data_IF_646285893595
#
_entry.id   IF_646285893595
#
_cell.length_a   1.000
_cell.length_b   1.000
_cell.length_c   1.000
_cell.angle_alpha   90.00
_cell.angle_beta   90.00
_cell.angle_gamma   90.00
#
_symmetry.space_group_name_H-M   'P 1'
#
loop_
_entity.id
_entity.type
_entity.pdbx_description
1 polymer ?
#
# COMPACT_ATOMS: atom_id res chain seq x y z
N UNK A 1 59.54 -8.03 -20.66
CA UNK A 1 58.65 -9.25 -20.83
C UNK A 1 58.51 -9.90 -19.14
N UNK A 2 57.18 -9.65 -18.85
CA UNK A 2 56.59 -9.97 -17.63
C UNK A 2 54.75 -9.66 -17.58
N UNK A 3 54.20 -10.44 -18.37
CA UNK A 3 52.58 -10.31 -18.51
C UNK A 3 51.96 -10.71 -16.72
N UNK A 4 51.58 -10.08 -16.15
CA UNK A 4 50.46 -10.86 -15.49
C UNK A 4 49.56 -9.64 -15.07
N UNK A 5 48.56 -10.33 -16.15
CA UNK A 5 47.21 -10.00 -16.03
C UNK A 5 46.92 -10.89 -14.91
N UNK A 6 46.10 -9.50 -14.19
CA UNK A 6 45.09 -10.29 -12.85
C UNK A 6 43.91 -9.77 -13.45
N UNK A 7 43.32 -10.88 -14.06
CA UNK A 7 41.54 -11.16 -13.80
C UNK A 7 41.14 -11.40 -12.28
N UNK A 8 40.31 -10.90 -11.65
CA UNK A 8 39.53 -11.27 -10.53
C UNK A 8 38.05 -11.40 -10.97
N UNK A 9 37.34 -12.30 -11.14
CA UNK A 9 36.00 -12.95 -11.22
C UNK A 9 35.30 -12.09 -10.24
N UNK A 10 33.83 -11.87 -10.54
CA UNK A 10 32.98 -12.04 -10.59
C UNK A 10 32.32 -11.72 -9.11
N UNK A 11 31.42 -11.02 -8.21
CA UNK A 11 30.43 -11.14 -7.84
C UNK A 11 29.18 -10.38 -7.12
N UNK A 12 28.03 -10.46 -7.56
CA UNK A 12 27.04 -9.63 -6.19
C UNK A 12 27.16 -8.34 -5.72
N UNK A 13 26.57 -7.43 -6.50
CA UNK A 13 25.89 -6.64 -5.98
C UNK A 13 24.34 -6.71 -6.85
N UNK A 14 23.50 -7.63 -6.70
CA UNK A 14 22.18 -7.51 -6.79
C UNK A 14 21.84 -6.99 -5.00
N UNK A 15 21.51 -6.05 -4.72
CA UNK A 15 21.41 -5.47 -3.93
C UNK A 15 19.74 -5.62 -3.67
N UNK A 16 19.39 -6.72 -3.36
CA UNK A 16 17.55 -7.08 -3.47
C UNK A 16 16.81 -6.13 -4.35
N UNK A 17 17.21 -6.99 -5.31
CA UNK A 17 15.55 -6.93 -5.99
C UNK A 17 14.44 -7.62 -5.51
N UNK A 18 14.02 -7.76 -3.89
CA UNK A 18 13.01 -8.85 -3.35
C UNK A 18 12.16 -8.33 -3.22
N UNK A 19 11.02 -8.84 -3.80
CA UNK A 19 10.27 -9.18 -4.33
C UNK A 19 9.22 -7.62 -3.53
N UNK A 20 8.80 -7.30 -3.69
CA UNK A 20 7.33 -6.35 -3.66
C UNK A 20 7.08 -6.26 -2.00
N UNK A 21 7.86 -5.94 -1.36
CA UNK A 21 7.23 -5.51 0.39
C UNK A 21 6.50 -4.33 0.24
N UNK A 22 5.12 -4.39 -0.54
CA UNK A 22 4.36 -2.90 -1.10
C UNK A 22 3.56 -2.43 0.44
N UNK A 23 4.15 -2.02 1.33
CA UNK A 23 3.35 -1.63 2.36
C UNK A 23 3.53 -2.68 3.38
N UNK A 24 4.72 -3.01 4.00
CA UNK A 24 4.51 -3.43 5.47
C UNK A 24 4.09 -2.71 6.22
N UNK A 25 3.67 -3.74 7.55
CA UNK A 25 2.43 -3.27 8.64
C UNK A 25 3.01 -2.25 9.73
N UNK A 26 4.42 -1.85 9.68
CA UNK A 26 5.34 -0.55 9.95
C UNK A 26 4.32 0.73 9.50
N UNK A 27 4.74 0.55 8.12
CA UNK A 27 3.91 1.51 7.17
C UNK A 27 2.71 1.80 6.58
N UNK A 28 2.32 1.13 7.82
CA UNK A 28 0.76 1.14 7.56
C UNK A 28 -0.69 2.37 8.75
N UNK A 29 -0.74 3.43 7.98
CA UNK A 29 -1.26 4.15 8.99
C UNK A 29 -2.54 3.57 8.79
N UNK A 30 -3.30 3.59 9.90
CA UNK A 30 -5.04 3.10 10.20
C UNK A 30 -5.97 4.28 9.26
N UNK A 31 -6.90 4.14 8.85
CA UNK A 31 -7.88 5.02 8.49
C UNK A 31 -8.51 5.93 9.53
N UNK A 32 -8.35 5.18 11.34
CA UNK A 32 -8.77 6.44 12.02
C UNK A 32 -7.36 7.22 12.23
N UNK A 33 -6.35 7.41 11.55
CA UNK A 33 -5.13 8.09 11.67
C UNK A 33 -4.72 8.66 10.66
N UNK A 34 -5.55 8.63 9.59
CA UNK A 34 -5.22 9.24 8.33
C UNK A 34 -6.20 10.06 8.06
N UNK A 35 -6.53 11.68 8.63
CA UNK A 35 -7.13 12.27 8.29
C UNK A 35 -7.85 12.57 6.50
N UNK A 36 -6.53 12.30 5.77
CA UNK A 36 -7.04 11.91 4.01
C UNK A 36 -7.90 11.19 3.95
N UNK A 37 -7.84 10.17 4.33
CA UNK A 37 -7.84 8.93 4.08
C UNK A 37 -9.83 8.16 4.63
N UNK A 38 -10.52 8.53 3.55
CA UNK A 38 -12.39 7.96 3.76
C UNK A 38 -11.97 6.77 3.54
N UNK A 39 -12.36 5.71 4.44
CA UNK A 39 -12.73 4.25 4.01
C UNK A 39 -13.38 3.23 5.33
N UNK A 40 -14.22 2.60 4.24
CA UNK A 40 -15.70 2.05 5.25
C UNK A 40 -14.99 0.29 5.34
N UNK A 41 -15.52 -0.35 6.18
CA UNK A 41 -15.44 -1.91 5.84
C UNK A 41 -16.59 -2.74 6.01
N UNK A 42 -17.18 -3.32 5.06
CA UNK A 42 -18.22 -3.55 5.13
C UNK A 42 -18.14 -5.81 5.58
N UNK A 43 -18.77 -5.84 6.88
CA UNK A 43 -18.32 -7.32 6.84
C UNK A 43 -19.95 -8.29 7.27
N UNK A 44 -20.29 -8.66 6.38
CA UNK A 44 -21.43 -9.06 6.95
C UNK A 44 -21.84 -10.77 6.33
N UNK A 45 -22.91 -11.16 6.77
CA UNK A 45 -22.64 -13.20 6.37
C UNK A 45 -22.21 -13.33 5.45
N UNK A 46 -23.02 -12.52 4.20
CA UNK A 46 -22.90 -12.94 3.02
C UNK A 46 -22.44 -11.94 1.69
N UNK A 47 -21.88 -11.00 2.66
CA UNK A 47 -20.80 -9.52 1.98
C UNK A 47 -20.22 -8.91 2.76
N UNK A 48 -18.74 -9.42 2.17
CA UNK A 48 -17.66 -8.42 2.56
C UNK A 48 -17.68 -7.12 1.87
N UNK A 49 -17.02 -6.50 2.14
CA UNK A 49 -16.62 -5.62 1.29
C UNK A 49 -15.75 -3.92 1.92
N UNK A 50 -14.93 -3.22 0.93
CA UNK A 50 -14.51 -1.79 1.36
C UNK A 50 -14.76 -0.74 0.39
N UNK A 51 -14.76 0.50 0.82
CA UNK A 51 -14.38 1.39 0.54
C UNK A 51 -13.47 2.67 0.50
N UNK A 52 -12.24 3.14 -0.01
CA UNK A 52 -11.70 4.17 0.11
C UNK A 52 -11.84 5.12 -0.37
N UNK A 53 -11.49 6.67 -0.64
CA UNK A 53 -11.55 7.91 -1.20
C UNK A 53 -10.27 8.65 -0.48
N UNK A 54 -9.41 9.08 -1.41
CA UNK A 54 -8.21 10.30 -1.33
C UNK A 54 -8.93 11.51 -0.89
N UNK A 55 -9.31 12.13 0.31
CA UNK A 55 -10.08 13.08 0.49
C UNK A 55 -8.77 14.69 0.06
N UNK A 56 -7.42 14.19 -0.02
CA UNK A 56 -6.16 14.87 -0.33
C UNK A 56 -5.43 14.46 -1.57
N UNK A 57 -6.71 14.31 -2.73
CA UNK A 57 -6.16 13.79 -4.09
C UNK A 57 -5.13 15.41 -4.61
N UNK A 58 -5.59 16.73 -4.58
CA UNK A 58 -4.76 17.45 -4.73
C UNK A 58 -3.18 17.66 -4.48
N UNK A 59 -2.97 17.38 -3.34
CA UNK A 59 -1.73 16.79 -2.87
C UNK A 59 -0.74 15.52 -3.45
N UNK A 60 -1.87 14.62 -4.04
CA UNK A 60 -1.20 13.38 -4.55
C UNK A 60 -1.82 12.08 -5.05
N UNK A 61 -0.95 11.16 -5.00
CA UNK A 61 -2.03 9.52 -4.80
C UNK A 61 -1.39 9.06 -3.52
N UNK A 62 -2.27 8.48 -3.14
CA UNK A 62 -3.08 7.79 -1.72
C UNK A 62 -2.63 6.36 -2.28
N UNK A 63 -1.95 5.20 -1.81
CA UNK A 63 -1.43 3.94 -1.85
C UNK A 63 -2.78 3.59 -0.98
N UNK A 64 -3.65 2.89 -1.34
CA UNK A 64 -4.11 1.90 0.22
C UNK A 64 -4.32 0.92 0.10
N UNK A 65 -4.10 -0.19 1.04
CA UNK A 65 -4.02 -1.15 1.78
C UNK A 65 -5.34 -1.96 2.10
N UNK A 66 -5.97 -2.93 1.65
CA UNK A 66 -7.30 -3.25 2.04
C UNK A 66 -6.69 -5.29 3.06
N UNK A 67 -6.32 -4.74 4.11
CA UNK A 67 -5.76 -5.95 4.66
C UNK A 67 -6.94 -7.36 4.86
N UNK A 68 -7.29 -8.61 4.57
CA UNK A 68 -7.69 -9.78 4.04
C UNK A 68 -7.40 -10.75 4.73
N UNK A 69 -8.33 -11.72 5.53
CA UNK A 69 -7.81 -12.23 7.06
C UNK A 69 -7.00 -14.11 6.02
N UNK A 70 -7.87 -14.29 5.72
CA UNK A 70 -7.68 -15.40 4.67
C UNK A 70 -7.58 -15.46 2.92
N UNK A 71 -6.89 -13.89 2.40
CA UNK A 71 -7.03 -14.08 1.32
C UNK A 71 -5.77 -13.34 0.84
N UNK A 72 -5.29 -12.68 -0.55
CA UNK A 72 -4.24 -11.50 -0.07
C UNK A 72 -4.55 -10.45 -0.35
N UNK A 73 -3.94 -9.30 -0.16
CA UNK A 73 -4.51 -7.83 0.37
C UNK A 73 -5.14 -7.05 -0.86
N UNK A 74 -5.72 -6.21 -0.66
CA UNK A 74 -5.97 -5.76 -2.18
C UNK A 74 -4.94 -4.58 -1.89
N UNK A 75 -4.52 -3.55 -3.03
CA UNK A 75 -3.74 -2.41 -3.10
C UNK A 75 -4.67 -1.55 -3.96
N UNK A 76 -4.55 -0.50 -3.58
CA UNK A 76 -5.43 0.58 -4.40
C UNK A 76 -4.75 1.72 -4.73
N UNK A 77 -4.78 2.34 -5.46
CA UNK A 77 -3.83 3.91 -5.85
C UNK A 77 -5.09 4.49 -6.27
N UNK A 78 -4.77 5.27 -5.21
CA UNK A 78 -6.30 6.67 -4.87
C UNK A 78 -5.82 7.96 -6.03
N UNK A 79 -5.88 7.52 -7.32
CA UNK A 79 -4.85 9.41 -7.82
C UNK A 79 -5.97 10.55 -7.88
N UNK A 80 -7.29 10.15 -7.07
CA UNK A 80 -8.12 11.65 -7.26
C UNK A 80 -8.72 11.11 -6.23
N UNK A 81 -10.17 11.57 -6.37
CA UNK A 81 -10.97 11.54 -5.20
C UNK A 81 -12.27 10.96 -5.02
N UNK A 82 -12.01 9.93 -6.15
CA UNK A 82 -13.30 9.29 -6.37
C UNK A 82 -13.51 7.91 -5.41
N UNK A 83 -14.54 7.75 -4.84
CA UNK A 83 -13.96 6.41 -4.37
C UNK A 83 -14.03 5.21 -5.07
N UNK A 84 -13.36 4.65 -4.09
CA UNK A 84 -13.09 2.68 -4.76
C UNK A 84 -13.87 2.21 -3.89
N UNK A 85 -14.30 1.09 -4.43
CA UNK A 85 -15.13 -0.05 -3.77
C UNK A 85 -14.90 -1.14 -4.44
N UNK A 86 -14.79 -2.16 -3.25
CA UNK A 86 -14.78 -3.65 -4.02
C UNK A 86 -16.12 -4.39 -2.52
N UNK A 87 -16.90 -4.98 -3.45
CA UNK A 87 -17.72 -6.06 -2.57
C UNK A 87 -17.29 -7.46 -2.97
N UNK A 88 -17.45 -8.53 -2.31
CA UNK A 88 -16.98 -9.67 -2.71
C UNK A 88 -17.74 -11.02 -1.65
N UNK A 89 -17.94 -12.17 -2.11
CA UNK A 89 -18.43 -13.36 -1.13
C UNK A 89 -16.96 -14.30 -1.02
N UNK A 90 -16.79 -13.80 0.58
CA UNK A 90 -15.50 -14.96 0.69
C UNK A 90 -15.08 -14.44 1.70
N UNK A 91 -13.67 -14.11 2.45
CA UNK A 91 -13.38 -13.50 3.45
C UNK A 91 -13.17 -12.29 4.10
N UNK A 92 -13.43 -12.27 5.66
CA UNK A 92 -13.66 -10.55 5.63
C UNK A 92 -12.85 -10.01 5.87
N UNK A 93 -12.46 -8.50 6.22
CA UNK A 93 -11.52 -7.55 5.37
C UNK A 93 -10.97 -7.01 7.17
N UNK A 94 -10.11 -7.24 7.56
CA UNK A 94 -9.44 -6.80 8.80
C UNK A 94 -9.24 -5.38 9.09
N UNK A 95 -8.75 -4.41 7.96
CA UNK A 95 -8.42 -2.70 7.87
C UNK A 95 -8.46 -2.28 6.99
N UNK A 96 -8.64 -1.33 6.55
CA UNK A 96 -7.98 -0.58 5.29
C UNK A 96 -7.24 0.93 5.95
N UNK A 97 -5.83 0.64 5.15
CA UNK A 97 -4.41 1.26 6.14
C UNK A 97 -3.96 1.90 4.58
N UNK A 98 -3.57 3.63 5.07
CA UNK A 98 -2.75 4.09 4.21
C UNK A 98 -1.64 3.82 3.93
N UNK A 99 -0.60 3.77 2.76
CA UNK A 99 0.93 3.23 2.47
C UNK A 99 1.85 4.18 2.58
N UNK A 100 2.08 4.52 3.91
CA UNK A 100 3.27 6.06 4.13
C UNK A 100 4.56 5.65 2.96
N UNK A 101 4.83 4.22 3.11
CA UNK A 101 6.22 4.09 1.91
C UNK A 101 5.82 4.34 0.23
N UNK A 102 4.57 4.14 -0.05
CA UNK A 102 4.13 3.98 -1.50
C UNK A 102 3.64 5.23 -1.73
N UNK A 103 2.88 5.85 -0.98
CA UNK A 103 1.87 7.30 -1.03
C UNK A 103 2.95 8.68 -1.42
N UNK A 104 2.00 9.33 -1.82
CA UNK A 104 3.16 10.80 -2.12
C UNK A 104 3.32 10.92 -0.19
N UNK A 105 4.86 11.63 -0.12
CA UNK A 105 5.16 11.77 0.76
C UNK A 105 3.96 12.56 2.08
N UNK A 106 3.93 11.95 3.12
CA UNK A 106 3.35 12.71 4.48
C UNK A 106 1.70 12.60 3.99
N UNK A 107 1.61 12.53 2.76
CA UNK A 107 -0.32 12.23 2.58
C UNK A 107 -0.88 11.70 3.35
N UNK A 108 -0.25 10.38 3.94
CA UNK A 108 -1.08 9.51 4.98
C UNK A 108 -1.32 10.30 6.36
N UNK A 109 -0.71 11.28 6.76
CA UNK A 109 -1.13 12.02 7.77
C UNK A 109 -1.45 13.47 7.80
N UNK A 110 -1.10 13.99 6.57
CA UNK A 110 -1.87 15.13 6.51
C UNK A 110 -2.84 15.74 7.15
N UNK A 111 -3.28 16.72 7.67
CA UNK A 111 -4.03 17.41 8.18
C UNK A 111 -5.07 18.01 6.94
N UNK A 112 -6.50 18.03 7.25
CA UNK A 112 -7.54 17.95 6.00
C UNK A 112 -7.74 19.64 6.15
N UNK A 113 -7.65 20.55 4.65
CA UNK A 113 -7.84 21.97 4.56
C UNK A 113 -9.27 22.02 5.54
#
# INVERSE_FOLDING_TARGET
MGRTTALLLVAASLAGQGAWAACERSHRVDRSDSPCLDASITNRWNKNGATAKNLCSDYGTMVVKVDRVRAPDWTWHLKNDKRRSRNFWGTRIRSVSCCSDLSTDGICTMERP
#
